data_IF_949026572722
#
_entry.id   IF_949026572722
#
_cell.length_a   1.000
_cell.length_b   1.000
_cell.length_c   1.000
_cell.angle_alpha   90.00
_cell.angle_beta   90.00
_cell.angle_gamma   90.00
#
_symmetry.space_group_name_H-M   'P 1'
#
loop_
_entity.id
_entity.type
_entity.pdbx_description
1 polymer ?
#
# COMPACT_ATOMS: atom_id res chain seq x y z
N UNK A 1 4.37 8.47 -10.05
CA UNK A 1 3.16 8.03 -10.00
C UNK A 1 2.24 8.36 -10.48
N UNK A 2 1.69 9.60 -9.95
CA UNK A 2 0.64 10.81 -9.94
C UNK A 2 0.49 11.98 -10.80
N UNK A 3 1.97 11.92 -11.57
CA UNK A 3 2.05 12.74 -12.21
C UNK A 3 1.67 12.08 -13.79
N UNK A 4 1.96 10.74 -13.89
CA UNK A 4 2.40 9.71 -15.11
C UNK A 4 0.76 9.19 -15.03
N UNK A 5 -0.43 9.14 -14.21
CA UNK A 5 -1.15 9.10 -13.99
C UNK A 5 -2.55 10.05 -14.66
N UNK A 6 -1.94 11.45 -14.32
CA UNK A 6 -2.68 12.24 -14.72
C UNK A 6 -2.57 12.88 -16.29
N UNK A 7 -1.28 12.09 -16.60
CA UNK A 7 -1.11 12.52 -18.11
C UNK A 7 -1.78 11.20 -18.97
N UNK A 8 -1.64 9.76 -18.33
CA UNK A 8 -2.79 9.38 -19.16
C UNK A 8 -4.29 9.12 -18.93
N UNK A 9 -4.31 10.14 -18.34
CA UNK A 9 -6.24 10.42 -17.85
C UNK A 9 -6.25 11.69 -18.60
N UNK A 10 -5.11 12.40 -19.50
CA UNK A 10 -5.34 13.89 -19.89
C UNK A 10 -7.00 13.78 -20.83
N UNK A 11 -6.94 12.66 -21.57
CA UNK A 11 -8.08 12.85 -22.40
C UNK A 11 -9.76 12.99 -21.66
N UNK A 12 -9.67 12.83 -20.39
CA UNK A 12 -11.00 13.31 -19.56
C UNK A 12 -10.39 14.30 -18.45
N UNK A 13 -11.06 15.39 -18.50
CA UNK A 13 -10.36 16.21 -17.92
C UNK A 13 -11.15 15.79 -15.78
N UNK A 14 -12.88 14.96 -16.23
CA UNK A 14 -12.81 15.22 -14.63
C UNK A 14 -12.91 13.80 -14.25
N UNK A 15 -12.32 12.57 -15.22
CA UNK A 15 -11.38 11.31 -14.74
C UNK A 15 -10.24 11.85 -13.80
N UNK A 16 -9.84 12.67 -14.59
CA UNK A 16 -8.41 13.29 -13.60
C UNK A 16 -8.38 13.97 -12.25
N UNK A 17 -9.59 14.87 -12.33
CA UNK A 17 -9.96 15.44 -11.03
C UNK A 17 -10.09 14.54 -10.32
N UNK A 18 -10.93 13.47 -10.54
CA UNK A 18 -11.60 12.53 -9.67
C UNK A 18 -10.34 11.57 -9.64
N UNK A 19 -8.95 11.31 -10.31
CA UNK A 19 -8.34 10.55 -9.38
C UNK A 19 -7.27 11.10 -8.47
N UNK A 20 -7.38 12.51 -8.91
CA UNK A 20 -6.25 13.27 -7.93
C UNK A 20 -7.01 13.93 -6.46
N UNK A 21 -8.50 13.84 -6.47
CA UNK A 21 -9.06 13.88 -5.10
C UNK A 21 -9.13 12.34 -4.52
N UNK A 22 -9.03 11.52 -4.93
CA UNK A 22 -9.44 10.03 -4.75
C UNK A 22 -7.54 10.02 -3.91
N UNK A 23 -6.96 9.86 -4.72
CA UNK A 23 -5.35 10.18 -4.12
C UNK A 23 -5.59 10.58 -2.83
N UNK A 24 -5.58 12.00 -3.07
CA UNK A 24 -5.44 12.15 -1.91
C UNK A 24 -6.43 11.60 -0.13
N UNK A 25 -7.89 11.00 -0.52
CA UNK A 25 -8.39 10.30 0.26
C UNK A 25 -7.47 8.70 0.91
N UNK A 26 -6.88 8.05 -0.37
CA UNK A 26 -6.02 7.24 -0.19
C UNK A 26 -5.04 7.12 0.74
N UNK A 27 -4.63 8.50 0.50
CA UNK A 27 -2.85 8.84 1.09
C UNK A 27 -3.26 9.24 3.08
N UNK A 28 -4.57 9.68 2.84
CA UNK A 28 -5.31 9.61 4.80
C UNK A 28 -5.23 8.24 5.12
N UNK A 29 -5.63 7.29 4.29
CA UNK A 29 -5.83 5.88 4.93
C UNK A 29 -4.44 5.18 4.92
N UNK A 30 -3.63 5.26 4.27
CA UNK A 30 -2.45 4.67 4.16
C UNK A 30 -1.91 5.38 5.22
N UNK A 31 -1.94 6.17 5.60
CA UNK A 31 -1.08 6.61 6.84
C UNK A 31 -1.13 6.30 8.30
N UNK A 32 -2.24 5.92 8.14
CA UNK A 32 -2.34 4.73 9.54
C UNK A 32 -1.53 3.27 9.08
N UNK A 33 -1.70 2.78 8.18
CA UNK A 33 -0.91 1.92 7.98
C UNK A 33 0.69 2.15 7.87
N UNK A 34 1.09 2.62 7.31
CA UNK A 34 2.36 3.72 7.52
C UNK A 34 2.94 4.04 8.72
N UNK A 35 2.10 4.68 9.85
CA UNK A 35 2.43 5.04 11.04
C UNK A 35 2.82 3.95 11.73
N UNK A 36 2.01 2.67 11.78
CA UNK A 36 1.96 1.31 12.29
C UNK A 36 3.31 0.22 11.50
N UNK A 37 3.45 0.26 10.67
CA UNK A 37 4.62 -0.01 9.73
C UNK A 37 6.13 0.67 10.50
N UNK A 38 5.96 1.80 10.80
CA UNK A 38 7.22 2.65 11.28
C UNK A 38 7.24 2.31 12.46
N UNK A 39 6.12 2.11 13.27
CA UNK A 39 6.33 1.36 14.77
C UNK A 39 6.85 0.22 14.76
N UNK A 40 6.64 -1.09 13.87
CA UNK A 40 6.76 -2.63 13.76
C UNK A 40 8.29 -2.30 13.54
N UNK A 41 8.89 -2.12 12.45
CA UNK A 41 9.92 -2.27 11.90
C UNK A 41 10.85 -2.25 12.93
N UNK A 42 11.14 -1.13 13.74
CA UNK A 42 12.20 -0.76 14.73
C UNK A 42 12.37 -2.34 15.46
N UNK A 43 11.00 -3.13 16.00
CA UNK A 43 10.35 -4.08 17.12
C UNK A 43 11.10 -5.16 16.12
N UNK A 44 10.80 -5.93 15.08
CA UNK A 44 11.20 -6.32 14.27
C UNK A 44 12.36 -6.68 14.46
N UNK A 45 13.42 -5.16 13.75
CA UNK A 45 14.40 -5.01 13.74
C UNK A 45 15.46 -5.70 15.28
N UNK A 46 15.10 -5.52 16.10
CA UNK A 46 15.07 -5.73 17.43
C UNK A 46 15.10 -7.54 17.87
N UNK A 47 14.06 -8.06 17.27
CA UNK A 47 13.75 -9.31 17.29
C UNK A 47 14.83 -10.65 16.92
N UNK A 48 15.21 -9.79 15.22
CA UNK A 48 15.89 -10.38 14.11
C UNK A 48 17.13 -9.55 14.77
N UNK A 49 17.65 -9.37 15.44
CA UNK A 49 19.57 -8.79 15.66
C UNK A 49 19.79 -8.26 15.14
N UNK A 50 19.12 -7.03 14.24
CA UNK A 50 19.61 -6.37 13.30
C UNK A 50 20.55 -5.25 14.28
N UNK A 51 21.96 -5.33 13.58
CA UNK A 51 22.90 -4.68 13.85
C UNK A 51 23.22 -2.80 13.03
N UNK A 52 22.33 -2.73 12.29
CA UNK A 52 22.66 -2.04 10.95
C UNK A 52 22.02 -0.47 11.40
N UNK A 53 23.27 0.43 11.76
CA UNK A 53 23.14 2.01 12.41
C UNK A 53 22.09 2.82 11.32
N UNK A 54 21.36 2.30 10.67
CA UNK A 54 20.51 3.33 9.80
C UNK A 54 19.20 3.32 10.34
N UNK A 55 18.78 2.27 11.42
CA UNK A 55 17.16 1.71 11.59
C UNK A 55 17.24 1.80 13.27
N UNK A 56 17.95 2.80 13.26
CA UNK A 56 18.08 2.79 15.10
C UNK A 56 17.04 4.39 15.25
N UNK A 57 15.42 3.99 15.17
CA UNK A 57 14.97 4.78 15.66
C UNK A 57 14.89 5.06 17.65
N UNK A 58 14.97 6.43 17.90
CA UNK A 58 15.05 6.34 19.52
C UNK A 58 14.13 5.15 20.60
N UNK A 59 13.03 4.85 19.40
CA UNK A 59 12.47 3.81 20.66
C UNK A 59 13.42 2.49 20.97
N UNK A 60 14.32 2.38 19.55
CA UNK A 60 14.83 1.02 19.64
C UNK A 60 16.28 1.30 21.14
N UNK A 61 16.89 2.30 20.88
CA UNK A 61 17.67 2.67 21.76
C UNK A 61 17.06 2.39 23.48
N UNK A 62 15.68 2.74 23.19
CA UNK A 62 15.27 3.09 24.72
C UNK A 62 14.80 1.23 25.09
N UNK A 63 14.75 0.74 24.14
CA UNK A 63 14.53 -1.52 24.25
C UNK A 63 15.75 -1.93 24.47
N UNK A 64 16.73 -1.30 24.02
CA UNK A 64 17.69 -2.15 24.30
C UNK A 64 17.95 -2.56 25.27
N UNK A 65 17.47 -2.30 26.50
CA UNK A 65 17.75 -2.45 27.91
C UNK A 65 16.92 -3.88 28.19
N UNK A 66 15.87 -4.37 26.99
CA UNK A 66 14.86 -5.29 27.61
C UNK A 66 14.84 -6.32 26.53
N UNK A 67 15.50 -7.34 26.82
CA UNK A 67 15.38 -8.48 25.62
C UNK A 67 14.38 -9.67 25.92
N UNK A 68 13.38 -9.06 25.91
CA UNK A 68 11.70 -10.30 25.98
C UNK A 68 11.18 -10.01 24.75
N UNK A 69 12.12 -11.80 24.15
CA UNK A 69 11.76 -12.37 22.50
C UNK A 69 10.04 -12.32 22.53
N UNK A 70 9.15 -12.59 23.55
CA UNK A 70 7.87 -12.82 23.92
C UNK A 70 6.83 -11.64 23.30
N UNK A 71 7.37 -10.67 23.98
CA UNK A 71 6.86 -9.21 23.41
C UNK A 71 7.09 -8.70 22.42
N UNK A 72 8.23 -9.20 21.80
CA UNK A 72 8.58 -9.35 20.32
C UNK A 72 7.44 -9.64 19.13
N UNK A 73 7.31 -10.74 19.28
CA UNK A 73 6.36 -11.65 18.35
C UNK A 73 4.53 -11.43 18.69
N UNK A 74 4.48 -10.74 20.39
CA UNK A 74 3.74 -10.16 20.19
C UNK A 74 3.28 -8.93 18.98
N UNK A 75 4.07 -7.90 19.36
CA UNK A 75 4.22 -7.15 18.91
C UNK A 75 4.20 -7.00 17.32
N UNK A 76 4.50 -8.01 16.60
CA UNK A 76 4.62 -8.53 15.07
C UNK A 76 2.53 -8.98 15.09
N UNK A 77 2.30 -9.82 15.81
CA UNK A 77 1.30 -10.62 16.08
C UNK A 77 0.05 -9.49 15.93
N UNK A 78 0.30 -8.34 16.67
CA UNK A 78 -1.10 -7.19 16.92
C UNK A 78 -1.05 -6.20 16.00
N UNK A 79 0.45 -6.12 15.80
CA UNK A 79 0.45 -5.17 14.60
C UNK A 79 0.19 -5.63 13.32
N UNK A 80 0.21 -6.79 13.06
CA UNK A 80 -0.28 -7.27 11.67
C UNK A 80 -2.04 -7.42 11.73
N UNK A 81 -2.23 -7.95 12.86
CA UNK A 81 -4.05 -7.62 13.26
C UNK A 81 -4.62 -6.23 13.24
N UNK A 82 -3.77 -5.46 13.57
CA UNK A 82 -4.12 -4.00 14.00
C UNK A 82 -3.95 -3.17 12.32
N UNK A 83 -2.92 -3.36 11.71
CA UNK A 83 -3.20 -3.40 9.96
C UNK A 83 -4.13 -3.18 9.53
N UNK A 84 -4.39 -4.63 9.61
CA UNK A 84 -5.90 -5.35 9.19
C UNK A 84 -7.11 -4.67 9.12
N UNK A 85 -6.94 -4.68 10.82
CA UNK A 85 -8.27 -3.63 11.55
C UNK A 85 -8.37 -2.34 10.52
N UNK A 86 -7.38 -1.94 10.90
CA UNK A 86 -7.47 0.10 10.50
C UNK A 86 -8.01 0.03 8.15
N UNK A 87 -7.10 -0.94 7.91
CA UNK A 87 -7.49 -0.92 6.11
C UNK A 87 -9.30 -1.21 6.19
N UNK A 88 -9.63 -2.78 6.92
CA UNK A 88 -10.70 -2.86 6.59
C UNK A 88 -11.79 -1.67 6.83
N UNK A 89 -11.28 -1.12 8.18
CA UNK A 89 -12.27 0.67 8.65
C UNK A 89 -11.67 1.94 7.12
N UNK A 90 -10.62 1.78 6.64
CA UNK A 90 -10.64 2.38 5.41
C UNK A 90 -11.09 1.92 4.13
N UNK A 91 -11.67 0.87 4.11
CA UNK A 91 -12.41 -0.05 3.40
C UNK A 91 -13.92 0.55 3.51
N UNK A 92 -14.45 0.66 5.02
CA UNK A 92 -16.13 1.02 5.50
C UNK A 92 -16.08 2.05 4.94
N UNK A 93 -14.92 3.19 5.52
CA UNK A 93 -15.06 4.50 5.54
C UNK A 93 -15.23 4.78 3.84
N UNK A 94 -14.17 4.60 3.30
CA UNK A 94 -14.30 5.41 1.72
C UNK A 94 -15.69 4.69 0.63
N UNK A 95 -16.33 3.31 1.14
CA UNK A 95 -17.51 3.03 0.84
C UNK A 95 -18.55 3.74 0.93
N UNK A 96 -18.43 3.51 2.65
CA UNK A 96 -20.08 4.46 2.99
C UNK A 96 -20.01 5.74 2.78
N UNK A 97 -18.83 6.88 2.80
CA UNK A 97 -19.00 7.93 2.71
C UNK A 97 -18.33 8.16 1.91
N UNK A 98 -18.56 7.51 0.51
CA UNK A 98 -17.84 8.02 -0.95
C UNK A 98 -18.96 9.23 -1.31
N UNK A 99 -19.61 9.09 -1.29
CA UNK A 99 -20.84 10.48 -1.46
C UNK A 99 -20.38 11.47 -0.99
N UNK A 100 -20.10 11.38 0.18
CA UNK A 100 -19.86 12.42 1.46
C UNK A 100 -18.68 13.23 0.89
N UNK A 101 -17.65 12.25 0.81
CA UNK A 101 -16.07 12.55 0.07
C UNK A 101 -16.83 13.72 -1.25
N UNK A 102 -17.13 13.06 -2.13
CA UNK A 102 -18.06 13.54 -3.26
C UNK A 102 -17.87 14.54 -3.27
N UNK A 103 -19.09 15.49 -2.17
CA UNK A 103 -19.20 17.07 -1.65
C UNK A 103 -18.32 17.38 -1.28
N UNK A 104 -17.98 17.23 -0.39
CA UNK A 104 -16.52 17.55 0.42
C UNK A 104 -15.46 18.17 -0.47
N UNK A 105 -14.95 17.66 -1.58
CA UNK A 105 -14.17 18.02 -2.16
C UNK A 105 -14.67 18.64 -3.58
N UNK A 106 -15.89 19.38 -3.36
CA UNK A 106 -16.82 20.06 -4.53
C UNK A 106 -16.42 18.66 -5.94
N UNK A 107 -16.64 17.44 -6.31
CA UNK A 107 -16.07 16.90 -7.13
C UNK A 107 -16.65 17.35 -8.67
N UNK A 108 -17.76 18.10 -8.63
CA UNK A 108 -18.65 18.49 -9.57
C UNK A 108 -19.27 17.52 -10.58
N UNK A 109 -18.60 17.49 -11.53
CA UNK A 109 -19.13 16.76 -12.63
C UNK A 109 -18.01 15.07 -13.02
N UNK A 110 -17.09 15.39 -11.72
CA UNK A 110 -16.14 14.42 -11.78
C UNK A 110 -16.79 13.59 -10.75
N UNK A 111 -18.18 13.89 -10.06
CA UNK A 111 -18.91 13.09 -8.75
C UNK A 111 -18.54 11.38 -9.13
N UNK A 112 -19.00 11.58 -10.74
CA UNK A 112 -19.68 9.98 -10.82
C UNK A 112 -18.28 9.09 -10.84
N UNK A 113 -16.90 9.60 -11.72
CA UNK A 113 -15.79 8.77 -11.62
C UNK A 113 -15.02 9.05 -10.24
N UNK A 114 -15.37 9.49 -9.73
CA UNK A 114 -14.87 9.42 -8.08
C UNK A 114 -15.54 8.77 -7.44
N UNK A 115 -16.80 8.17 -7.21
CA UNK A 115 -17.42 7.89 -6.63
C UNK A 115 -17.15 5.94 -7.00
N UNK A 116 -16.52 5.72 -8.57
CA UNK A 116 -16.36 5.15 -9.13
C UNK A 116 -15.08 4.74 -8.70
N UNK A 117 -13.95 5.91 -8.58
CA UNK A 117 -13.04 5.13 -8.33
C UNK A 117 -12.42 4.85 -6.65
N UNK A 118 -13.50 5.35 -5.72
CA UNK A 118 -13.64 5.20 -4.17
C UNK A 118 -13.83 3.77 -4.14
N UNK A 119 -14.99 3.25 -4.65
CA UNK A 119 -15.47 1.81 -4.66
C UNK A 119 -14.51 0.54 -5.75
N UNK A 120 -14.19 0.61 -5.90
CA UNK A 120 -12.92 -0.21 -6.99
C UNK A 120 -11.95 -0.31 -6.59
N UNK A 121 -11.28 1.16 -6.31
CA UNK A 121 -9.89 1.37 -5.26
C UNK A 121 -10.01 0.53 -3.58
N UNK A 122 -10.74 1.06 -3.05
CA UNK A 122 -11.46 0.79 -1.53
C UNK A 122 -10.58 -0.98 -1.40
N UNK A 123 -11.34 -1.83 -2.13
CA UNK A 123 -10.80 -3.18 -2.38
C UNK A 123 -9.36 -3.60 -2.17
N UNK A 124 -8.65 -2.46 -3.30
CA UNK A 124 -6.89 -3.02 -3.28
C UNK A 124 -6.26 -2.42 -1.54
N UNK A 125 -6.96 -1.53 -0.99
CA UNK A 125 -6.39 -1.21 0.18
C UNK A 125 -6.02 -2.29 1.40
N UNK A 126 -6.43 -3.39 1.46
CA UNK A 126 -6.44 -4.68 2.57
C UNK A 126 -4.81 -4.89 1.68
N UNK A 127 -4.56 -4.80 0.69
CA UNK A 127 -3.55 -5.82 -0.52
C UNK A 127 -2.30 -4.54 -0.03
N UNK A 128 -3.05 -3.36 -0.01
CA UNK A 128 -2.62 -2.20 0.30
C UNK A 128 -1.50 -2.28 1.83
N UNK A 129 -2.29 -2.75 2.36
CA UNK A 129 -1.78 -2.71 3.95
C UNK A 129 -1.03 -3.86 4.09
N UNK A 130 -0.92 -4.86 3.91
CA UNK A 130 -0.29 -6.39 3.74
C UNK A 130 1.17 -5.69 3.27
N UNK A 131 1.18 -5.16 1.99
CA UNK A 131 2.30 -4.63 1.10
C UNK A 131 3.29 -3.79 1.59
N UNK A 132 2.60 -2.82 2.77
CA UNK A 132 2.89 -1.68 3.40
C UNK A 132 3.80 -2.91 4.59
N UNK A 133 3.25 -3.60 5.18
CA UNK A 133 3.86 -5.01 6.31
C UNK A 133 5.24 -5.38 6.22
N UNK A 134 4.75 -5.62 4.34
CA UNK A 134 5.79 -6.78 4.07
C UNK A 134 7.03 -5.68 3.63
N UNK A 135 6.86 -4.47 2.94
CA UNK A 135 8.16 -3.74 3.34
C UNK A 135 8.92 -3.19 4.86
N UNK A 136 7.93 -2.99 5.15
CA UNK A 136 8.56 -2.79 7.02
C UNK A 136 9.42 -4.23 7.51
N UNK A 137 8.65 -5.69 7.37
CA UNK A 137 9.73 -6.79 7.45
C UNK A 137 10.84 -6.96 7.00
N UNK A 138 10.80 -6.67 4.88
CA UNK A 138 12.18 -6.77 4.73
C UNK A 138 13.41 -5.55 5.41
N UNK A 139 12.78 -4.13 5.11
CA UNK A 139 13.65 -3.67 5.87
C UNK A 139 14.30 -3.17 7.38
N UNK A 140 13.41 -4.24 8.03
CA UNK A 140 13.63 -5.13 9.30
C UNK A 140 14.75 -6.35 8.96
N UNK A 141 14.82 -7.15 7.96
CA UNK A 141 15.75 -8.27 7.81
C UNK A 141 16.59 -7.83 7.00
N UNK A 142 17.22 -6.54 6.89
CA UNK A 142 18.10 -6.23 6.64
C UNK A 142 17.90 -5.94 4.27
N UNK A 143 17.03 -7.08 4.51
CA UNK A 143 16.58 -6.82 3.05
C UNK A 143 15.83 -5.46 2.18
N UNK A 144 16.81 -4.03 2.47
CA UNK A 144 16.00 -3.13 1.72
C UNK A 144 15.85 -3.68 0.37
N UNK A 145 16.50 -3.95 -0.15
CA UNK A 145 16.26 -4.07 -1.81
C UNK A 145 15.29 -4.39 -2.14
N UNK A 146 14.36 -5.92 -1.49
CA UNK A 146 13.71 -6.66 -1.61
C UNK A 146 11.87 -5.09 -1.31
N UNK A 147 12.43 -4.82 -0.38
CA UNK A 147 11.34 -3.58 0.37
C UNK A 147 11.19 -2.48 -0.96
N UNK A 148 12.23 -1.91 -1.51
CA UNK A 148 12.48 -1.38 -2.83
C UNK A 148 11.86 -1.86 -3.94
N UNK A 149 12.00 -3.05 -4.45
CA UNK A 149 11.37 -3.60 -5.36
C UNK A 149 9.73 -3.57 -5.11
N UNK A 150 9.43 -4.10 -3.91
CA UNK A 150 7.95 -4.24 -3.91
C UNK A 150 7.24 -3.06 -3.84
N UNK A 151 7.87 -1.80 -3.50
CA UNK A 151 7.59 -0.09 -3.59
C UNK A 151 7.62 0.35 -5.12
N UNK A 152 8.60 -0.17 -5.52
CA UNK A 152 8.25 0.44 -7.13
C UNK A 152 7.37 -0.60 -8.58
N UNK A 153 7.39 -1.79 -8.12
CA UNK A 153 6.63 -2.68 -8.77
C UNK A 153 4.92 -2.00 -8.68
N UNK A 154 4.81 -1.47 -7.46
CA UNK A 154 3.50 -1.18 -7.13
C UNK A 154 3.25 0.75 -7.73
N UNK A 155 4.00 1.23 -7.73
CA UNK A 155 3.78 2.70 -8.27
C UNK A 155 4.72 2.74 -9.49
N UNK A 156 5.55 1.86 -10.11
CA UNK A 156 6.24 2.23 -11.09
C UNK A 156 5.54 0.98 -11.95
N UNK A 157 6.23 -0.57 -12.13
CA UNK A 157 6.74 -1.23 -12.96
C UNK A 157 5.58 -2.18 -13.41
N UNK A 158 4.13 -2.13 -12.37
CA UNK A 158 3.16 -2.43 -12.54
C UNK A 158 1.31 -1.82 -12.99
N UNK A 159 2.02 -0.40 -12.57
CA UNK A 159 0.47 0.28 -12.35
C UNK A 159 0.42 1.10 -13.52
N UNK A 160 1.65 1.72 -13.86
CA UNK A 160 1.58 2.71 -15.29
C UNK A 160 1.09 1.72 -16.14
N UNK A 161 2.01 0.82 -16.66
CA UNK A 161 1.59 -0.14 -17.86
C UNK A 161 0.44 -0.24 -18.23
N UNK A 162 0.08 -1.38 -16.71
CA UNK A 162 -1.45 -1.33 -16.54
C UNK A 162 -2.67 -0.48 -16.71
N UNK A 163 -2.69 0.41 -16.33
CA UNK A 163 -3.52 1.95 -16.09
C UNK A 163 -3.24 2.84 -17.83
N UNK A 164 -1.85 2.57 -18.91
CA UNK A 164 -1.99 2.46 -20.05
C UNK A 164 -2.81 1.92 -20.72
N UNK A 165 -2.88 0.57 -20.86
CA UNK A 165 -3.44 -0.23 -21.49
C UNK A 165 -4.92 0.12 -21.16
N UNK A 166 -4.99 -0.50 -19.93
CA UNK A 166 -6.97 -0.13 -20.16
C UNK A 166 -7.08 1.71 -20.75
N UNK A 167 -6.56 2.17 -19.95
CA UNK A 167 -6.59 3.87 -21.20
C UNK A 167 -6.91 3.63 -22.89
N UNK A 168 -5.76 3.32 -23.16
CA UNK A 168 -6.24 2.66 -24.47
C UNK A 168 -7.83 1.91 -25.09
N UNK A 169 -7.95 0.80 -24.23
CA UNK A 169 -9.42 0.28 -24.52
C UNK A 169 -10.25 1.12 -24.16
N UNK A 170 -10.16 1.92 -23.20
CA UNK A 170 -11.47 3.26 -22.75
C UNK A 170 -11.23 4.15 -24.02
N UNK A 171 -10.38 4.44 -24.40
CA UNK A 171 -10.65 5.06 -25.72
C UNK A 171 -10.98 4.37 -27.05
N UNK A 172 -10.65 3.45 -27.28
CA UNK A 172 -11.46 2.68 -28.33
C UNK A 172 -12.76 2.43 -28.51
N UNK A 173 -13.51 2.77 -26.97
CA UNK A 173 -14.98 2.94 -27.26
C UNK A 173 -15.67 1.37 -26.29
N UNK A 174 -14.66 0.39 -26.19
CA UNK A 174 -14.77 -0.54 -25.69
C UNK A 174 -15.64 -0.67 -24.34
N UNK A 175 -15.03 -0.27 -23.41
CA UNK A 175 -15.36 0.04 -22.10
C UNK A 175 -15.27 1.38 -21.63
N UNK A 176 -15.99 1.31 -20.14
CA UNK A 176 -16.06 2.81 -19.54
C UNK A 176 -14.93 3.05 -18.58
N UNK A 177 -14.48 4.07 -17.92
CA UNK A 177 -13.69 4.53 -17.27
C UNK A 177 -13.43 3.51 -16.41
N UNK A 178 -13.85 3.38 -15.57
CA UNK A 178 -14.01 2.23 -14.34
C UNK A 178 -12.93 1.26 -14.59
N UNK A 179 -12.85 0.75 -15.66
CA UNK A 179 -11.44 -0.13 -16.40
C UNK A 179 -10.12 0.21 -15.60
N UNK A 180 -10.26 1.80 -15.67
CA UNK A 180 -8.72 1.90 -15.59
C UNK A 180 -8.33 1.55 -13.58
N UNK A 181 -9.54 1.94 -13.12
CA UNK A 181 -9.04 2.22 -11.69
C UNK A 181 -9.09 0.31 -11.00
N UNK A 182 -9.12 -0.67 -12.44
CA UNK A 182 -8.95 -2.21 -11.61
C UNK A 182 -7.48 -1.99 -11.92
N UNK A 183 -7.17 -1.04 -12.95
CA UNK A 183 -5.72 -1.23 -12.46
C UNK A 183 -4.47 -1.65 -11.38
N UNK A 184 -5.03 -0.49 -10.34
CA UNK A 184 -5.22 -0.54 -8.89
C UNK A 184 -5.02 -2.08 -7.71
N UNK A 185 -6.18 -2.71 -8.21
CA UNK A 185 -6.47 -3.67 -6.79
C UNK A 185 -4.81 -5.19 -7.92
N UNK A 186 -5.33 -5.19 -9.45
CA UNK A 186 -4.72 -6.03 -9.61
C UNK A 186 -2.91 -6.00 -9.38
N UNK A 187 -2.84 -4.30 -9.31
CA UNK A 187 -1.32 -4.05 -8.98
C UNK A 187 -1.09 -4.81 -7.88
N UNK A 188 -2.07 -4.29 -6.91
CA UNK A 188 -1.80 -4.78 -5.15
C UNK A 188 -1.90 -5.80 -4.93
N UNK A 189 -2.54 -6.74 -5.72
CA UNK A 189 -2.54 -8.48 -5.22
C UNK A 189 -1.08 -9.08 -6.09
N UNK A 190 -0.51 -8.50 -7.61
CA UNK A 190 0.52 -8.73 -8.02
C UNK A 190 1.66 -8.67 -7.01
N UNK A 191 1.92 -7.21 -6.33
CA UNK A 191 2.73 -6.91 -6.01
C UNK A 191 2.69 -7.88 -4.45
N UNK A 192 1.36 -8.24 -3.90
CA UNK A 192 1.33 -9.04 -2.64
C UNK A 192 2.05 -10.41 -2.85
N UNK A 193 1.56 -11.15 -4.35
CA UNK A 193 1.89 -12.52 -4.48
C UNK A 193 3.60 -12.17 -4.68
N UNK A 194 4.45 -10.98 -5.35
CA UNK A 194 5.91 -11.13 -5.39
C UNK A 194 5.77 -10.58 -3.33
N UNK A 195 5.63 -10.09 -2.97
CA UNK A 195 6.26 -10.02 -1.44
C UNK A 195 6.28 -11.43 -0.55
N UNK A 196 4.94 -12.02 -0.59
CA UNK A 196 5.07 -13.42 -0.81
C UNK A 196 5.67 -13.98 -0.93
N UNK A 197 6.28 -14.13 -2.21
CA UNK A 197 7.31 -15.40 -2.72
C UNK A 197 8.91 -15.16 -1.98
N UNK A 198 9.07 -13.41 -2.16
CA UNK A 198 10.48 -13.02 -0.94
C UNK A 198 10.46 -13.81 -0.02
N UNK A 199 9.58 -13.66 0.66
CA UNK A 199 9.39 -14.07 2.22
C UNK A 199 9.86 -15.67 2.59
N UNK A 200 8.88 -16.03 1.16
CA UNK A 200 9.73 -17.65 1.33
C UNK A 200 10.91 -18.31 1.18
N UNK A 201 11.44 -17.27 -0.05
CA UNK A 201 13.11 -17.22 -0.32
C UNK A 201 13.43 -17.21 0.99
N UNK A 202 13.31 -15.94 1.63
CA UNK A 202 14.38 -15.63 2.85
C UNK A 202 13.85 -16.77 4.10
N UNK A 203 12.87 -17.33 4.45
CA UNK A 203 13.32 -17.88 5.41
C UNK A 203 13.51 -19.91 4.87
N UNK A 204 13.47 -19.95 3.56
CA UNK A 204 14.67 -21.08 3.05
C UNK A 204 15.74 -20.96 3.40
N UNK A 205 16.33 -19.44 3.17
CA UNK A 205 17.71 -19.10 3.13
C UNK A 205 18.44 -19.50 3.92
N UNK A 206 17.00 -18.42 5.13
CA UNK A 206 16.97 -18.89 6.91
C UNK A 206 17.65 -20.05 7.30
N UNK A 207 17.33 -20.75 6.84
CA UNK A 207 16.88 -22.33 7.52
C UNK A 207 18.02 -23.04 6.81
N UNK A 208 18.76 -22.67 6.15
CA UNK A 208 19.84 -23.16 5.22
C UNK A 208 21.68 -22.44 5.91
N UNK A 209 21.21 -21.56 6.55
CA UNK A 209 22.40 -21.49 7.69
C UNK A 209 22.60 -21.32 9.27
N UNK A 210 21.37 -22.09 9.54
CA UNK A 210 21.19 -22.81 10.97
C UNK A 210 21.84 -24.23 10.82
#
# INVERSE_FOLDING_TARGET
MVYVMNLILKFNPSAQTAYGLFYKVQQFVLFLAFGLRDAITPILAFAYGMRSSNAITPIIAFAYGMRSKKRIQDGIKYGLIYTTALMILGIAITEIFSGAFATLFNAGESRVYFISAMRVISVSFLFAGINVAYQGIYQALDGGVESLVISLLRQLVIILPLAGIFSLFVRNGQIGISLIWWAFPITEVIACLVGYLFLKRIRKNESNKM
#
